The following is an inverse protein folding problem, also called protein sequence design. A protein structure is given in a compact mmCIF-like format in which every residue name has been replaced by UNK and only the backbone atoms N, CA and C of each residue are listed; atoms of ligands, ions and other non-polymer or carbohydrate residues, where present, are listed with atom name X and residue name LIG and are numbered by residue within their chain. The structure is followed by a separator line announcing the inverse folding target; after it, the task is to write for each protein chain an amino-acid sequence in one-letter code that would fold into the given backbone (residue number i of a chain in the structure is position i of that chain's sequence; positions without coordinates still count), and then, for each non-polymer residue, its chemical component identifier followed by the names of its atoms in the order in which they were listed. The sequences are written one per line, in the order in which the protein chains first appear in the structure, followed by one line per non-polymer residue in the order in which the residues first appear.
data_IF_439169814622
#
_entry.id   IF_439169814622
#
_cell.length_a   1.000
_cell.length_b   1.000
_cell.length_c   1.000
_cell.angle_alpha   90.00
_cell.angle_beta   90.00
_cell.angle_gamma   90.00
#
_symmetry.space_group_name_H-M   'P 1'
#
loop_
_entity.id
_entity.type
_entity.pdbx_description
1 polymer ?
#
# COMPACT_ATOMS: atom_id res chain seq x y z
N UNK A 1 -17.21 7.15 12.83
CA UNK A 1 -16.18 7.88 13.13
C UNK A 1 -15.76 7.43 11.27
N UNK A 2 -14.77 8.84 11.16
CA UNK A 2 -14.24 8.78 9.63
C UNK A 2 -12.94 7.76 9.29
N UNK A 3 -12.90 7.05 8.37
CA UNK A 3 -11.98 6.05 8.21
C UNK A 3 -10.74 7.22 7.99
N UNK A 4 -9.57 6.68 8.01
CA UNK A 4 -8.07 7.56 7.82
C UNK A 4 -7.90 7.23 6.72
N UNK A 5 -7.42 8.38 5.77
CA UNK A 5 -6.90 8.02 4.46
C UNK A 5 -5.54 8.44 3.90
N UNK A 6 -5.37 7.98 2.81
CA UNK A 6 -3.80 8.42 1.97
C UNK A 6 -4.79 9.47 1.07
N UNK A 7 -3.70 10.86 1.11
CA UNK A 7 -3.98 11.91 0.46
C UNK A 7 -3.33 11.36 -1.11
N UNK A 8 -3.67 11.72 -2.47
CA UNK A 8 -3.17 12.18 -3.91
C UNK A 8 -2.29 13.68 -3.99
N UNK A 9 -1.41 13.99 -3.94
CA UNK A 9 -1.01 15.76 -4.08
C UNK A 9 -0.85 15.82 -5.06
N UNK A 10 -1.46 16.68 -5.66
CA UNK A 10 -1.59 17.51 -7.00
C UNK A 10 -0.61 18.69 -6.78
N UNK A 11 0.46 18.91 -6.45
CA UNK A 11 1.35 20.10 -6.40
C UNK A 11 1.11 21.24 -7.73
N UNK A 12 0.96 20.80 -8.96
CA UNK A 12 1.16 21.15 -10.04
C UNK A 12 2.67 22.21 -10.38
N UNK A 13 2.78 22.65 -11.04
CA UNK A 13 4.47 22.99 -11.78
C UNK A 13 4.62 24.39 -10.55
N UNK A 14 4.25 24.33 -9.43
CA UNK A 14 4.17 25.23 -8.12
C UNK A 14 4.78 24.68 -7.35
N UNK A 15 6.37 25.03 -7.24
CA UNK A 15 6.98 24.25 -5.89
C UNK A 15 6.55 25.06 -4.48
N UNK A 16 5.91 26.36 -4.58
CA UNK A 16 5.57 27.05 -3.72
C UNK A 16 4.26 26.82 -3.10
N UNK A 17 3.36 25.30 -3.93
CA UNK A 17 1.83 25.45 -3.52
C UNK A 17 2.18 24.22 -2.74
N UNK A 18 2.94 23.27 -2.64
CA UNK A 18 3.20 22.58 -1.95
C UNK A 18 3.56 23.05 -0.31
N UNK A 19 4.43 23.50 0.03
CA UNK A 19 4.91 24.33 0.78
C UNK A 19 3.79 24.95 1.92
N UNK A 20 3.08 26.18 0.79
CA UNK A 20 2.33 27.48 1.75
C UNK A 20 1.31 26.95 1.88
N UNK A 21 0.84 25.78 0.93
CA UNK A 21 -0.87 25.58 1.08
C UNK A 21 -1.04 23.82 1.45
N UNK A 22 -0.01 23.08 0.78
CA UNK A 22 -0.45 21.12 1.23
C UNK A 22 0.45 20.72 2.39
N UNK A 23 1.08 21.64 2.68
CA UNK A 23 2.32 21.26 4.11
C UNK A 23 1.34 21.92 5.44
N UNK A 24 0.97 23.06 5.03
CA UNK A 24 0.24 23.48 6.76
C UNK A 24 -1.11 22.71 6.71
N UNK A 25 -1.80 22.35 5.65
CA UNK A 25 -2.92 21.53 5.64
C UNK A 25 -2.87 20.38 6.38
N UNK A 26 -1.62 19.41 6.24
CA UNK A 26 -1.36 18.21 5.95
C UNK A 26 -1.04 17.78 7.81
N UNK A 27 -0.26 19.40 8.42
CA UNK A 27 0.17 19.22 9.38
C UNK A 27 -1.15 19.89 10.36
N UNK A 28 -2.36 20.08 10.05
CA UNK A 28 -3.64 20.53 10.57
C UNK A 28 -4.42 18.95 10.68
N UNK A 29 -4.18 18.06 10.03
CA UNK A 29 -5.26 17.19 9.86
C UNK A 29 -4.27 16.07 9.51
N UNK A 30 -3.21 16.00 10.52
CA UNK A 30 -1.97 14.40 10.39
C UNK A 30 -2.80 13.15 11.11
N UNK A 31 -3.89 14.00 11.98
CA UNK A 31 -4.54 12.38 12.73
C UNK A 31 -5.22 11.65 12.00
N UNK A 32 -5.40 12.50 11.01
CA UNK A 32 -6.97 11.36 9.84
C UNK A 32 -6.14 11.37 8.68
N UNK A 33 -5.13 12.08 8.04
CA UNK A 33 -4.14 11.80 7.13
C UNK A 33 -3.07 10.81 7.48
N UNK A 34 -3.58 9.22 6.79
CA UNK A 34 -2.08 8.60 7.38
C UNK A 34 -1.29 8.25 6.18
N UNK A 35 -1.20 8.67 4.97
CA UNK A 35 -0.19 9.08 4.12
C UNK A 35 -0.56 9.86 2.68
N UNK A 36 0.65 10.20 2.37
CA UNK A 36 0.26 10.91 0.82
C UNK A 36 0.97 9.81 -0.69
N UNK A 37 0.30 10.03 -1.30
CA UNK A 37 0.51 10.00 -3.10
C UNK A 37 0.91 10.65 -3.84
N UNK A 38 2.71 10.61 -4.44
CA UNK A 38 2.62 11.71 -5.19
C UNK A 38 2.69 11.07 -6.52
N UNK A 39 1.49 11.39 -7.57
CA UNK A 39 1.47 11.29 -8.72
C UNK A 39 2.31 11.23 -9.82
N UNK A 40 2.99 10.66 -10.52
CA UNK A 40 3.55 10.56 -11.38
C UNK A 40 2.95 10.72 -12.92
N UNK A 41 2.64 12.00 -13.66
CA UNK A 41 1.49 11.84 -14.47
C UNK A 41 2.13 12.29 -16.26
N UNK A 42 3.72 12.80 -15.93
CA UNK A 42 3.94 13.25 -17.34
C UNK A 42 5.30 13.09 -17.25
N UNK A 43 5.80 13.17 -18.52
CA UNK A 43 7.80 13.28 -18.46
C UNK A 43 8.25 14.06 -18.18
N UNK A 44 9.41 13.72 -17.33
CA UNK A 44 10.20 15.07 -16.66
C UNK A 44 9.58 15.19 -15.39
N UNK A 45 8.69 14.85 -14.46
CA UNK A 45 8.31 15.37 -13.29
C UNK A 45 9.39 14.18 -12.32
N UNK A 46 10.38 13.20 -12.61
CA UNK A 46 10.87 12.87 -11.37
C UNK A 46 11.73 13.62 -10.88
N UNK A 47 12.41 14.56 -11.23
CA UNK A 47 13.24 15.62 -10.51
C UNK A 47 12.37 16.21 -9.51
N UNK A 48 11.42 16.87 -10.04
CA UNK A 48 10.55 17.14 -9.02
C UNK A 48 9.44 16.37 -8.22
N UNK A 49 9.06 15.52 -7.94
CA UNK A 49 8.75 14.66 -7.27
C UNK A 49 10.03 14.31 -6.15
N UNK A 50 11.46 13.86 -6.57
CA UNK A 50 12.35 13.65 -5.19
C UNK A 50 12.26 15.36 -4.58
N UNK A 51 12.17 15.95 -5.58
CA UNK A 51 12.32 17.78 -4.51
C UNK A 51 11.13 17.92 -3.79
N UNK A 52 9.62 17.24 -4.11
CA UNK A 52 8.59 17.53 -3.03
C UNK A 52 8.55 16.42 -1.84
N UNK A 53 9.73 15.09 -2.51
CA UNK A 53 9.56 14.36 -1.04
C UNK A 53 10.59 15.05 -0.23
N UNK A 54 11.25 15.81 -0.62
CA UNK A 54 12.55 16.20 0.55
C UNK A 54 11.69 17.27 0.83
N UNK A 55 10.67 18.48 0.47
CA UNK A 55 10.45 19.42 1.18
C UNK A 55 9.25 18.54 2.58
N UNK A 56 8.58 17.61 2.17
CA UNK A 56 7.89 16.86 2.50
C UNK A 56 8.55 16.49 4.25
N UNK A 57 9.80 15.46 3.87
CA UNK A 57 10.76 15.34 5.08
C UNK A 57 11.51 16.11 5.77
N UNK A 58 11.84 17.56 5.05
CA UNK A 58 12.35 18.79 5.63
C UNK A 58 10.96 19.33 6.49
N UNK A 59 10.20 19.36 6.09
CA UNK A 59 8.88 20.38 6.67
C UNK A 59 7.69 19.39 7.69
N UNK A 60 8.21 18.13 7.79
CA UNK A 60 7.29 17.14 8.66
C UNK A 60 8.27 16.79 9.47
N UNK A 61 9.60 17.09 10.04
CA UNK A 61 10.28 16.43 10.59
C UNK A 61 10.56 15.79 12.13
N UNK A 62 9.46 16.39 12.80
CA UNK A 62 9.64 15.50 14.22
C UNK A 62 8.43 14.55 14.21
N UNK A 63 8.56 13.38 14.20
CA UNK A 63 7.96 12.12 14.52
C UNK A 63 6.79 12.35 13.43
N UNK A 64 6.54 11.96 12.37
CA UNK A 64 5.81 12.09 11.46
C UNK A 64 5.76 10.53 10.80
N UNK A 65 5.42 9.47 11.39
CA UNK A 65 4.84 8.16 10.18
C UNK A 65 4.31 8.38 9.28
N UNK A 66 4.08 9.75 8.27
CA UNK A 66 3.76 10.25 6.94
C UNK A 66 4.13 9.26 6.13
N UNK A 67 3.66 8.29 5.81
CA UNK A 67 3.90 7.04 4.79
C UNK A 67 3.60 7.55 3.03
N UNK A 68 4.77 8.20 2.35
CA UNK A 68 4.87 8.85 1.65
C UNK A 68 5.43 7.49 0.59
N UNK A 69 4.15 7.41 -0.46
CA UNK A 69 4.11 6.84 -1.72
C UNK A 69 4.69 7.51 -2.82
N UNK A 70 5.31 7.20 -3.86
CA UNK A 70 5.86 8.15 -5.16
C UNK A 70 5.39 7.46 -5.97
N UNK A 71 4.76 7.73 -7.05
CA UNK A 71 4.10 6.74 -8.12
C UNK A 71 5.12 6.67 -9.28
N UNK A 72 5.64 6.11 -9.92
CA UNK A 72 6.50 5.73 -11.12
C UNK A 72 5.82 5.05 -12.15
N UNK A 73 5.09 5.75 -13.37
CA UNK A 73 4.56 5.50 -14.92
C UNK A 73 5.60 5.31 -15.81
N UNK A 74 5.72 3.80 -15.83
CA UNK A 74 6.45 3.71 -16.76
C UNK A 74 6.27 4.29 -18.03
N UNK A 75 4.85 4.39 -18.54
CA UNK A 75 4.78 5.30 -19.95
C UNK A 75 5.12 6.23 -19.87
N UNK A 76 4.96 7.29 -18.67
CA UNK A 76 5.37 8.67 -18.71
C UNK A 76 7.10 8.69 -19.41
N UNK A 77 7.28 7.85 -18.26
CA UNK A 77 8.99 7.49 -17.88
C UNK A 77 9.81 6.82 -19.48
N UNK A 78 8.94 6.03 -20.52
CA UNK A 78 9.26 5.71 -21.64
C UNK A 78 10.33 6.31 -22.27
N UNK A 79 11.98 5.71 -22.45
CA UNK A 79 12.75 5.99 -23.27
C UNK A 79 13.31 5.08 -24.10
N UNK A 80 12.02 5.00 -25.58
CA UNK A 80 12.96 4.83 -26.76
C UNK A 80 12.95 3.25 -26.62
N UNK A 81 14.00 2.29 -25.48
CA UNK A 81 13.89 0.78 -25.47
C UNK A 81 13.55 0.44 -24.04
N UNK A 82 12.91 -0.92 -23.85
CA UNK A 82 12.70 -1.13 -22.67
C UNK A 82 14.24 -0.85 -21.50
N UNK A 83 15.28 -1.18 -21.82
CA UNK A 83 16.62 -0.87 -21.12
C UNK A 83 17.05 0.29 -20.98
N UNK A 84 16.51 0.90 -21.38
CA UNK A 84 17.10 3.12 -21.38
C UNK A 84 15.91 3.12 -20.48
N UNK A 85 14.81 3.18 -20.49
CA UNK A 85 13.57 2.93 -19.33
C UNK A 85 13.45 2.21 -18.08
N UNK A 86 14.63 0.67 -18.24
CA UNK A 86 14.65 0.19 -16.98
C UNK A 86 15.74 0.89 -15.71
N UNK A 87 16.86 1.88 -16.48
CA UNK A 87 18.16 2.42 -16.66
C UNK A 87 17.59 3.45 -15.99
N UNK A 88 16.36 4.50 -16.53
CA UNK A 88 15.97 5.76 -16.03
C UNK A 88 15.16 4.71 -14.46
N UNK A 89 14.60 4.25 -14.34
CA UNK A 89 13.77 3.45 -12.95
C UNK A 89 14.85 3.22 -12.08
N UNK A 90 15.74 2.29 -12.78
CA UNK A 90 16.45 1.88 -11.67
C UNK A 90 17.17 3.19 -11.16
N UNK A 91 17.79 4.60 -11.05
CA UNK A 91 18.65 5.60 -10.97
C UNK A 91 17.85 6.17 -10.23
N UNK A 92 16.42 6.60 -10.26
CA UNK A 92 15.26 7.26 -10.00
C UNK A 92 14.65 6.45 -8.01
N UNK A 93 14.87 5.11 -8.32
CA UNK A 93 14.64 3.90 -7.31
C UNK A 93 15.82 4.23 -6.13
N UNK A 94 17.09 4.45 -6.30
CA UNK A 94 18.22 4.45 -6.08
C UNK A 94 18.31 5.72 -5.18
N UNK A 95 17.70 7.01 -5.67
CA UNK A 95 17.47 8.22 -4.86
C UNK A 95 16.26 8.16 -4.46
N UNK A 96 15.50 7.49 -4.62
CA UNK A 96 14.13 7.30 -3.61
C UNK A 96 14.41 6.91 -2.16
N UNK A 97 15.18 5.36 -2.62
CA UNK A 97 15.41 5.04 -1.48
C UNK A 97 16.36 5.60 -0.05
N UNK A 98 16.81 6.28 -0.41
CA UNK A 98 17.58 7.33 0.64
C UNK A 98 16.47 7.74 1.27
N UNK A 99 15.25 8.27 0.66
CA UNK A 99 14.33 9.31 1.06
C UNK A 99 13.34 8.32 2.14
N UNK A 100 13.44 7.21 2.25
CA UNK A 100 12.67 6.22 2.71
C UNK A 100 10.92 6.49 2.80
N UNK A 101 10.88 6.26 1.58
CA UNK A 101 9.35 6.09 1.12
C UNK A 101 8.98 4.92 0.30
N UNK A 102 8.09 4.17 -0.31
CA UNK A 102 7.44 3.44 -1.00
C UNK A 102 7.21 3.75 -2.73
N UNK A 103 7.61 3.07 -3.11
CA UNK A 103 7.26 3.39 -5.04
C UNK A 103 6.05 2.68 -5.39
N UNK A 104 4.97 2.83 -5.80
CA UNK A 104 4.22 2.62 -6.60
C UNK A 104 4.04 2.43 -8.50
N UNK A 105 4.59 1.06 -8.51
CA UNK A 105 4.68 0.85 -9.99
C UNK A 105 3.74 0.82 -10.78
N UNK A 106 3.16 1.23 -11.80
CA UNK A 106 1.81 1.33 -12.67
C UNK A 106 3.10 1.53 -14.05
N UNK A 107 1.94 0.76 -15.37
CA UNK A 107 2.37 0.93 -16.39
C UNK A 107 2.16 2.17 -16.91
N UNK A 108 1.38 2.86 -16.81
CA UNK A 108 0.75 4.23 -17.11
C UNK A 108 -0.47 3.98 -17.89
N UNK A 109 -1.41 5.17 -18.00
CA UNK A 109 -2.35 5.12 -19.59
C UNK A 109 -1.70 5.50 -20.68
N UNK A 110 -2.29 4.53 -21.50
CA UNK A 110 -1.47 4.72 -22.72
C UNK A 110 -1.54 3.20 -23.56
N UNK A 111 -1.22 3.26 -24.88
CA UNK A 111 -1.01 1.69 -25.97
C UNK A 111 0.01 1.06 -24.96
N UNK A 112 0.09 0.13 -24.56
CA UNK A 112 0.50 -1.17 -23.80
C UNK A 112 2.53 -0.75 -25.07
N UNK A 113 3.22 -0.48 -23.68
CA UNK A 113 4.83 -0.57 -24.19
C UNK A 113 5.19 -1.72 -24.16
N UNK A 114 6.94 -2.02 -24.84
CA UNK A 114 7.46 -3.11 -24.08
C UNK A 114 7.86 -3.47 -23.30
N UNK A 115 8.47 -2.36 -22.56
CA UNK A 115 8.09 -2.30 -20.94
C UNK A 115 6.80 -2.00 -20.45
N UNK A 116 6.48 -2.47 -19.11
CA UNK A 116 5.23 -2.53 -18.94
C UNK A 116 5.75 -3.05 -17.03
N UNK A 117 4.81 -2.73 -16.38
CA UNK A 117 4.79 -2.44 -14.78
C UNK A 117 5.59 -4.07 -14.32
N UNK A 118 4.66 -5.18 -15.10
CA UNK A 118 4.98 -6.32 -14.89
C UNK A 118 6.58 -6.84 -15.28
N UNK A 119 6.95 -6.54 -16.65
CA UNK A 119 7.81 -6.65 -17.20
C UNK A 119 9.29 -5.83 -16.16
N UNK A 120 8.46 -4.54 -15.58
CA UNK A 120 9.75 -3.87 -14.61
C UNK A 120 10.33 -4.88 -13.70
N UNK A 121 9.42 -5.40 -13.13
CA UNK A 121 9.45 -6.15 -11.93
C UNK A 121 10.07 -7.77 -12.55
N UNK A 122 9.99 -8.26 -13.34
CA UNK A 122 10.40 -9.48 -13.98
C UNK A 122 12.33 -8.68 -13.92
N UNK A 123 12.09 -7.50 -14.66
CA UNK A 123 13.75 -7.31 -14.62
C UNK A 123 14.54 -6.78 -12.82
N UNK A 124 13.47 -6.08 -12.22
CA UNK A 124 14.27 -5.81 -10.65
C UNK A 124 14.57 -7.43 -9.89
N UNK A 125 13.89 -8.58 -10.20
CA UNK A 125 14.40 -9.65 -9.81
C UNK A 125 15.51 -10.39 -9.72
N UNK A 126 15.70 -9.98 -11.13
CA UNK A 126 17.05 -10.45 -12.10
C UNK A 126 18.02 -9.31 -11.89
N UNK A 127 17.65 -7.73 -11.31
CA UNK A 127 18.76 -6.95 -11.38
C UNK A 127 19.74 -7.13 -9.92
N UNK A 128 20.88 -6.73 -10.18
CA UNK A 128 21.97 -6.65 -8.88
C UNK A 128 21.68 -5.70 -8.15
N UNK A 129 21.69 -4.18 -8.96
CA UNK A 129 21.89 -3.20 -8.35
C UNK A 129 20.24 -3.34 -7.17
N UNK A 130 19.24 -3.63 -7.74
CA UNK A 130 17.69 -4.15 -7.13
C UNK A 130 18.25 -5.04 -5.85
N UNK A 131 19.06 -5.69 -5.74
CA UNK A 131 19.28 -6.87 -4.60
C UNK A 131 19.29 -6.60 -3.55
N UNK A 132 19.87 -5.28 -3.08
CA UNK A 132 20.71 -4.62 -1.99
C UNK A 132 19.69 -3.37 -1.78
N UNK A 133 18.68 -2.71 -2.51
CA UNK A 133 17.93 -1.90 -2.54
C UNK A 133 16.82 -1.79 -1.55
N UNK A 134 16.72 -1.34 -0.59
CA UNK A 134 15.66 -1.75 0.51
C UNK A 134 14.28 -0.71 -0.11
N UNK A 135 13.54 -0.80 -1.02
CA UNK A 135 12.33 0.39 -1.20
C UNK A 135 11.00 -0.91 -1.76
N UNK A 136 9.89 -0.18 -0.61
CA UNK A 136 8.98 -0.82 -0.48
C UNK A 136 8.25 -0.50 -1.84
N UNK A 137 8.04 -1.86 -2.60
CA UNK A 137 7.19 -1.46 -3.96
C UNK A 137 5.29 -1.94 -3.74
N UNK A 138 4.60 -1.32 -4.43
CA UNK A 138 3.52 -1.24 -4.39
C UNK A 138 2.84 -1.48 -5.49
N UNK A 139 1.68 -2.18 -6.33
CA UNK A 139 1.40 -2.50 -7.36
C UNK A 139 0.34 -2.03 -7.76
N UNK A 140 -0.38 -1.72 -9.04
CA UNK A 140 -1.92 -1.10 -8.99
C UNK A 140 -2.57 -2.71 -9.34
N UNK A 141 -4.44 -2.89 -9.11
CA UNK A 141 -5.17 -3.56 -9.19
C UNK A 141 -6.44 -3.14 -9.73
N UNK A 142 -6.98 -3.77 -10.90
CA UNK A 142 -8.02 -3.05 -11.28
C UNK A 142 -8.99 -3.77 -11.31
N UNK A 143 -10.53 -4.07 -9.61
CA UNK A 143 -11.36 -5.22 -9.59
C UNK A 143 -12.68 -5.02 -10.89
N UNK A 144 -12.81 -3.27 -11.31
CA UNK A 144 -13.90 -2.80 -12.19
C UNK A 144 -13.97 -3.79 -13.28
N UNK A 145 -13.33 -4.84 -14.33
CA UNK A 145 -13.09 -4.78 -15.49
C UNK A 145 -14.90 -5.60 -15.91
N UNK A 146 -15.18 -5.25 -16.46
CA UNK A 146 -16.38 -5.62 -17.12
C UNK A 146 -16.68 -6.60 -18.01
N UNK A 147 -15.83 -7.22 -18.44
CA UNK A 147 -15.26 -7.97 -19.65
C UNK A 147 -14.61 -8.78 -18.76
N UNK A 148 -15.41 -10.32 -18.33
CA UNK A 148 -14.75 -11.70 -17.92
C UNK A 148 -13.15 -12.11 -18.03
N UNK A 149 -13.09 -11.82 -19.59
CA UNK A 149 -11.74 -12.35 -19.95
C UNK A 149 -10.63 -11.04 -19.59
N UNK A 150 -10.65 -9.94 -19.83
CA UNK A 150 -9.98 -9.09 -18.90
C UNK A 150 -10.35 -8.57 -17.30
N UNK A 151 -11.08 -9.60 -16.53
CA UNK A 151 -10.97 -9.68 -15.50
C UNK A 151 -10.11 -10.76 -15.19
N UNK A 152 -10.28 -12.01 -15.75
CA UNK A 152 -9.24 -13.25 -15.57
C UNK A 152 -7.60 -12.58 -15.73
N UNK A 153 -7.41 -12.01 -16.93
CA UNK A 153 -6.31 -11.42 -17.61
C UNK A 153 -5.47 -10.38 -16.60
N UNK A 154 -6.40 -8.81 -15.78
CA UNK A 154 -6.11 -8.76 -14.66
C UNK A 154 -5.71 -9.34 -13.07
N UNK A 155 -6.35 -10.05 -12.88
CA UNK A 155 -6.22 -11.05 -11.60
C UNK A 155 -5.07 -11.79 -12.03
N UNK A 156 -4.33 -12.76 -13.28
CA UNK A 156 -3.43 -13.40 -13.61
C UNK A 156 -2.38 -12.37 -13.46
N UNK A 157 -2.13 -11.00 -14.32
CA UNK A 157 -1.34 -9.89 -14.37
C UNK A 157 -0.96 -9.53 -12.44
N UNK A 158 -2.18 -9.63 -11.87
CA UNK A 158 -1.44 -9.20 -10.11
C UNK A 158 -0.86 -10.25 -9.88
N UNK A 159 -1.18 -11.94 -10.01
CA UNK A 159 -1.03 -12.78 -9.08
C UNK A 159 0.59 -12.87 -9.77
N UNK A 160 1.12 -12.44 -11.17
CA UNK A 160 2.52 -12.14 -11.45
C UNK A 160 3.26 -11.39 -10.99
N UNK A 161 2.44 -9.69 -11.04
CA UNK A 161 3.25 -8.67 -10.26
C UNK A 161 3.71 -9.49 -8.89
N UNK A 162 2.76 -10.05 -8.01
CA UNK A 162 3.05 -10.26 -6.67
C UNK A 162 4.43 -11.13 -6.42
N UNK A 163 3.93 -12.31 -7.64
CA UNK A 163 5.20 -13.26 -7.58
C UNK A 163 6.48 -12.63 -7.87
N UNK A 164 6.60 -11.98 -9.16
CA UNK A 164 8.23 -11.87 -9.70
C UNK A 164 8.23 -9.99 -8.58
N UNK A 165 7.36 -9.57 -7.68
CA UNK A 165 7.70 -8.17 -7.15
C UNK A 165 8.94 -9.34 -5.96
N UNK A 166 9.15 -10.16 -5.99
CA UNK A 166 10.13 -11.11 -5.04
C UNK A 166 9.94 -10.88 -3.43
N UNK A 167 8.62 -10.85 -3.00
CA UNK A 167 8.50 -10.46 -1.59
C UNK A 167 8.70 -8.52 -0.89
N UNK A 168 9.11 -8.25 -2.13
CA UNK A 168 8.84 -6.50 -1.91
C UNK A 168 7.28 -6.04 -2.12
N UNK A 169 7.18 -6.27 -2.36
CA UNK A 169 5.33 -5.65 -2.72
C UNK A 169 5.08 -5.78 -1.46
N UNK A 170 4.44 -4.58 -0.76
CA UNK A 170 3.71 -4.09 0.37
C UNK A 170 2.95 -3.59 0.72
N UNK A 171 2.33 -3.30 -0.61
CA UNK A 171 0.93 -2.40 -0.68
C UNK A 171 0.44 -3.20 -2.68
N UNK A 172 -0.89 -2.80 -2.48
CA UNK A 172 -2.13 -2.82 -3.26
C UNK A 172 -2.73 -1.77 -3.73
N UNK A 173 -2.69 -0.98 -4.82
CA UNK A 173 -3.57 0.07 -4.69
C UNK A 173 -4.82 -0.08 -5.78
N UNK A 174 -5.97 -0.16 -5.45
CA UNK A 174 -7.43 -0.95 -6.42
C UNK A 174 -7.55 0.30 -7.19
N UNK A 175 -7.77 0.44 -8.29
CA UNK A 175 -8.31 1.35 -9.37
C UNK A 175 -9.59 2.07 -8.88
N UNK A 176 -10.32 2.75 -9.01
CA UNK A 176 -10.94 3.83 -9.04
C UNK A 176 -12.19 3.36 -9.62
N UNK A 177 -13.02 3.44 -9.27
CA UNK A 177 -14.42 2.36 -9.59
C UNK A 177 -16.19 2.66 -8.96
N UNK A 178 -17.30 2.18 -9.51
CA UNK A 178 -18.14 2.55 -8.67
C UNK A 178 -19.15 1.13 -8.94
N UNK A 179 -18.70 0.13 -9.32
CA UNK A 179 -19.47 -1.01 -8.79
C UNK A 179 -18.82 -2.43 -8.07
N UNK A 180 -19.90 -1.81 -7.09
CA UNK A 180 -19.73 -2.69 -5.59
C UNK A 180 -19.77 -3.96 -5.50
N UNK A 181 -20.49 -4.62 -6.38
CA UNK A 181 -20.46 -6.07 -6.92
C UNK A 181 -18.81 -6.54 -6.54
N UNK A 182 -18.24 -6.01 -7.63
CA UNK A 182 -17.15 -6.20 -8.62
C UNK A 182 -15.89 -5.71 -8.01
N UNK A 183 -16.36 -4.68 -6.97
CA UNK A 183 -15.04 -4.30 -5.49
C UNK A 183 -14.99 -5.55 -4.81
N UNK A 184 -16.35 -6.14 -4.45
CA UNK A 184 -16.20 -7.04 -3.43
C UNK A 184 -15.74 -8.36 -3.68
N UNK A 185 -16.09 -8.49 -5.32
CA UNK A 185 -15.55 -9.71 -5.86
C UNK A 185 -14.19 -9.75 -5.96
N UNK A 186 -13.43 -8.64 -5.93
CA UNK A 186 -12.04 -8.02 -6.68
C UNK A 186 -11.34 -8.71 -5.45
N UNK A 187 -11.52 -7.87 -4.28
CA UNK A 187 -11.02 -7.89 -2.71
C UNK A 187 -10.76 -9.41 -2.25
N UNK A 188 -12.17 -10.08 -2.61
CA UNK A 188 -11.90 -11.64 -2.20
C UNK A 188 -10.95 -12.81 -2.87
N UNK A 189 -10.66 -11.99 -4.78
CA UNK A 189 -9.89 -12.98 -5.05
C UNK A 189 -8.30 -12.57 -4.75
N UNK A 190 -8.42 -11.17 -4.58
CA UNK A 190 -6.76 -10.43 -3.40
C UNK A 190 -6.79 -11.07 -2.25
N UNK A 191 -7.65 -11.00 -1.37
CA UNK A 191 -7.22 -11.81 -0.02
C UNK A 191 -7.14 -13.62 -0.49
N UNK A 192 -7.72 -14.25 -1.20
CA UNK A 192 -7.34 -15.55 -1.85
C UNK A 192 -5.98 -15.76 -1.89
N UNK A 193 -5.66 -14.72 -2.91
CA UNK A 193 -4.47 -14.91 -3.35
C UNK A 193 -3.08 -14.84 -2.28
N UNK A 194 -3.68 -13.25 -1.81
CA UNK A 194 -2.20 -13.15 -0.67
C UNK A 194 -2.14 -14.39 0.58
N UNK A 195 -3.20 -14.47 0.90
CA UNK A 195 -3.25 -15.79 1.45
C UNK A 195 -2.43 -16.88 1.03
N UNK A 196 -2.74 -17.58 -0.64
CA UNK A 196 -2.06 -18.18 -0.87
C UNK A 196 -0.35 -18.30 -1.03
N UNK A 197 -0.23 -16.98 -1.44
CA UNK A 197 1.42 -16.54 -1.37
C UNK A 197 1.86 -16.00 0.04
N UNK A 198 1.28 -16.66 0.88
CA UNK A 198 1.59 -16.88 2.40
C UNK A 198 1.79 -15.27 3.00
N UNK A 199 1.20 -13.87 2.21
CA UNK A 199 1.57 -12.21 1.91
C UNK A 199 0.07 -11.51 3.09
N UNK A 200 -0.80 -12.52 3.71
CA UNK A 200 -1.94 -12.39 4.13
C UNK A 200 -1.49 -11.46 5.78
N UNK A 201 -1.76 -10.86 6.49
CA UNK A 201 -1.71 -10.18 7.60
C UNK A 201 -2.42 -11.26 8.76
N UNK A 202 -2.07 -12.50 9.27
CA UNK A 202 -2.76 -13.10 10.37
C UNK A 202 -3.68 -12.08 10.90
N UNK A 203 -5.20 -12.60 11.04
CA UNK A 203 -6.07 -11.98 11.93
C UNK A 203 -4.95 -13.08 13.53
N UNK A 204 -5.01 -11.91 14.31
CA UNK A 204 -5.09 -12.46 15.69
C UNK A 204 -5.79 -13.44 15.82
N UNK A 205 -5.84 -15.00 15.73
CA UNK A 205 -6.30 -16.27 16.36
C UNK A 205 -6.58 -15.61 18.01
N UNK A 206 -8.08 -14.94 18.45
CA UNK A 206 -7.73 -15.15 19.83
C UNK A 206 -7.23 -16.05 20.37
N UNK A 207 -6.66 -15.82 21.50
CA UNK A 207 -6.04 -16.97 22.24
C UNK A 207 -7.13 -17.27 23.20
N UNK A 208 -7.67 -18.87 22.79
CA UNK A 208 -8.72 -19.25 23.98
C UNK A 208 -8.08 -19.73 25.27
N UNK A 209 -8.83 -18.77 25.56
CA UNK A 209 -8.45 -19.05 27.38
C UNK A 209 -8.39 -20.57 27.86
N UNK A 210 -7.38 -20.91 28.15
CA UNK A 210 -6.86 -21.96 28.88
C UNK A 210 -7.23 -22.08 30.09
N UNK A 211 -8.82 -23.04 30.19
CA UNK A 211 -9.08 -23.01 31.07
C UNK A 211 -8.27 -23.74 32.75
N UNK A 212 -8.22 -23.10 33.59
CA UNK A 212 -7.64 -23.22 34.94
C UNK A 212 -8.52 -24.54 35.46
N UNK A 213 -7.56 -25.59 35.73
CA UNK A 213 -7.53 -26.66 36.60
C UNK A 213 -7.18 -25.70 38.18
N UNK A 214 -7.78 -26.07 39.26
CA UNK A 214 -7.48 -25.88 40.78
C UNK A 214 -6.68 -27.40 40.91
N UNK A 215 -4.98 -26.91 41.92
CA UNK A 215 -4.70 -28.14 42.66
C UNK A 215 -3.87 -27.38 43.68
N UNK A 216 -4.27 -27.45 45.06
CA UNK A 216 -3.53 -27.15 46.35
C UNK A 216 -3.05 -28.23 46.58
N UNK A 217 -1.81 -27.79 47.13
CA UNK A 217 -1.27 -28.84 48.69
C UNK A 217 -0.06 -28.37 48.88
N UNK A 218 -0.03 -28.60 50.32
CA UNK A 218 1.11 -28.03 51.03
C UNK A 218 2.40 -28.53 51.04
N UNK A 219 3.53 -28.21 51.62
CA UNK A 219 4.75 -28.83 52.03
C UNK A 219 4.54 -29.19 52.99
N UNK A 220 5.76 -30.02 54.44
CA UNK A 220 7.00 -29.70 54.57
C UNK A 220 8.24 -30.30 54.27
N UNK A 221 9.54 -29.99 54.26
CA UNK A 221 10.48 -30.08 54.35
C UNK A 221 10.89 -31.01 55.63
N UNK A 222 12.22 -31.83 55.22
CA UNK A 222 13.19 -32.82 55.98
C UNK A 222 14.90 -32.64 55.54
N UNK A 223 15.47 -32.38 56.74
CA UNK A 223 17.16 -32.52 56.71
C UNK A 223 17.55 -33.44 56.70
N UNK A 224 18.91 -33.43 56.04
CA UNK A 224 20.23 -33.88 57.25
C UNK A 224 21.67 -33.40 56.07
N UNK A 225 22.83 -32.71 56.36
CA UNK A 225 23.99 -33.40 56.32
C UNK A 225 25.11 -34.16 55.46
N UNK A 226 26.02 -33.35 55.31
CA UNK A 226 27.42 -33.71 55.56
C UNK A 226 28.19 -34.63 54.83
N UNK A 227 29.43 -33.85 53.93
CA UNK A 227 30.51 -34.35 53.51
C UNK A 227 31.11 -34.07 52.44
N UNK A 228 32.67 -33.23 52.30
CA UNK A 228 33.41 -32.65 51.61
C UNK A 228 34.68 -34.33 51.43
N UNK A 229 35.62 -33.89 50.66
CA UNK A 229 35.53 -33.53 49.24
C UNK A 229 36.26 -34.79 48.24
N UNK A 230 36.04 -34.46 46.94
CA UNK A 230 37.52 -34.54 45.89
C UNK A 230 37.71 -35.38 45.84
N UNK A 231 38.51 -35.73 44.13
CA UNK A 231 38.31 -35.37 42.66
C UNK A 231 39.08 -36.59 41.46
N UNK A 232 37.78 -36.51 40.68
CA UNK A 232 38.37 -37.20 39.33
C UNK A 232 37.32 -36.62 37.97
N UNK A 233 38.30 -36.38 37.47
CA UNK A 233 38.32 -36.53 36.27
C UNK A 233 37.29 -36.83 34.85
N UNK A 234 37.29 -35.42 33.89
CA UNK A 234 36.84 -36.01 32.60
C UNK A 234 35.82 -34.88 31.94
N UNK A 235 36.48 -33.56 30.96
CA UNK A 235 35.36 -33.05 30.32
C UNK A 235 34.28 -33.59 28.98
N UNK A 236 33.30 -33.34 29.66
CA UNK A 236 31.86 -33.89 28.43
C UNK A 236 32.38 -32.98 27.28
N UNK A 237 32.70 -33.57 25.92
CA UNK A 237 32.49 -33.02 24.67
C UNK A 237 30.97 -33.50 24.15
N UNK A 238 29.87 -32.83 24.69
CA UNK A 238 28.41 -32.81 24.30
C UNK A 238 28.63 -31.36 23.47
N UNK A 239 28.40 -31.84 22.33
CA UNK A 239 28.01 -30.77 21.24
C UNK A 239 26.74 -30.45 21.18
N UNK A 240 26.45 -29.61 21.78
CA UNK A 240 25.36 -28.26 21.98
C UNK A 240 25.38 -28.33 20.15
N UNK A 241 25.21 -29.09 18.77
CA UNK A 241 24.63 -28.29 17.88
C UNK A 241 23.01 -28.23 18.44
N UNK A 242 22.97 -26.66 19.25
CA UNK A 242 21.58 -25.89 19.01
C UNK A 242 21.47 -25.68 17.68
N UNK A 243 21.28 -26.20 16.53
CA UNK A 243 20.78 -26.14 15.12
C UNK A 243 19.73 -24.66 15.42
N UNK A 244 20.24 -23.43 15.52
CA UNK A 244 20.00 -22.50 14.62
C UNK A 244 19.21 -22.30 13.59
N UNK A 245 17.75 -22.92 14.05
CA UNK A 245 16.91 -23.11 12.84
C UNK A 245 16.70 -21.27 12.35
N UNK A 246 17.33 -20.66 11.79
CA UNK A 246 17.55 -19.31 10.99
C UNK A 246 15.69 -19.27 10.83
N UNK A 247 14.75 -18.50 11.84
CA UNK A 247 13.23 -18.41 11.72
C UNK A 247 14.00 -17.51 10.28
N UNK A 248 12.88 -17.75 8.92
CA UNK A 248 12.80 -17.56 7.98
C UNK A 248 12.23 -15.43 8.25
N UNK A 249 12.80 -14.79 7.75
CA UNK A 249 11.90 -13.01 8.21
C UNK A 249 10.52 -13.52 7.93
N UNK A 250 10.03 -12.70 9.18
CA UNK A 250 8.47 -12.93 8.76
C UNK A 250 8.01 -11.50 7.60
N UNK A 251 7.43 -12.33 6.76
CA UNK A 251 6.88 -11.60 5.84
C UNK A 251 5.89 -10.86 6.95
N UNK A 252 6.03 -9.06 6.17
CA UNK A 252 5.18 -8.23 6.13
C UNK A 252 3.85 -8.04 5.55
N UNK A 253 2.57 -8.15 6.60
CA UNK A 253 1.07 -8.09 5.69
C UNK A 253 1.29 -7.12 4.05
N UNK A 254 0.83 -7.28 3.14
CA UNK A 254 0.20 -6.50 2.27
C UNK A 254 -0.86 -5.72 2.47
N UNK A 255 -0.24 -4.30 2.45
CA UNK A 255 -1.83 -2.91 2.82
C UNK A 255 -2.33 -3.21 1.36
N UNK A 256 -3.67 -2.78 1.58
CA UNK A 256 -4.66 -2.43 0.90
C UNK A 256 -4.97 -1.25 0.93
N UNK A 257 -5.32 -0.40 -0.54
CA UNK A 257 -5.79 1.29 -0.32
C UNK A 257 -6.53 0.75 -1.89
N UNK A 258 -7.90 2.10 -1.47
CA UNK A 258 -8.90 1.53 -2.13
C UNK A 258 -8.70 3.25 -2.80
N UNK A 259 -8.60 3.45 -3.90
CA UNK A 259 -9.09 4.97 -4.70
C UNK A 259 -10.23 4.82 -4.81
N UNK A 260 -10.72 6.26 -3.92
CA UNK A 260 -12.20 6.83 -4.10
C UNK A 260 -11.66 8.34 -4.38
N UNK A 261 -13.06 8.84 -5.45
CA UNK A 261 -13.50 10.49 -6.12
C UNK A 261 -14.18 11.10 -5.20
N UNK A 262 -13.86 12.35 -4.99
CA UNK A 262 -14.83 12.99 -4.09
C UNK A 262 -15.85 14.00 -5.56
N UNK A 263 -17.03 13.53 -5.49
CA UNK A 263 -18.02 13.67 -6.59
C UNK A 263 -18.30 15.27 -6.79
N UNK A 264 -18.32 16.04 -7.72
CA UNK A 264 -18.82 17.02 -7.90
C UNK A 264 -18.93 16.87 -9.53
N UNK A 265 -20.09 18.23 -9.58
CA UNK A 265 -20.64 18.17 -11.19
C UNK A 265 -19.50 18.70 -11.81
N UNK A 266 -18.08 18.98 -11.69
CA UNK A 266 -17.00 19.32 -12.48
C UNK A 266 -16.67 18.00 -12.78
N UNK A 267 -16.10 17.28 -12.17
CA UNK A 267 -15.90 15.69 -11.77
C UNK A 267 -16.35 15.08 -12.75
N UNK A 268 -17.29 15.13 -12.08
CA UNK A 268 -19.22 13.96 -13.16
C UNK A 268 -19.39 14.37 -14.67
N UNK A 269 -18.98 15.68 -15.12
CA UNK A 269 -18.86 15.95 -16.45
C UNK A 269 -17.83 15.57 -16.98
N UNK A 270 -16.56 15.81 -16.50
CA UNK A 270 -15.35 15.25 -17.08
C UNK A 270 -15.23 14.04 -17.01
N UNK A 271 -15.47 13.53 -16.27
CA UNK A 271 -16.05 11.85 -16.56
C UNK A 271 -16.67 11.11 -17.45
N UNK A 272 -17.85 12.16 -17.51
CA UNK A 272 -18.63 11.69 -18.60
C UNK A 272 -17.91 12.18 -20.44
N UNK A 273 -17.44 13.28 -20.16
CA UNK A 273 -16.71 14.00 -21.63
C UNK A 273 -15.63 13.15 -22.18
N UNK A 274 -14.59 12.41 -21.32
CA UNK A 274 -13.47 12.16 -21.61
C UNK A 274 -13.47 10.75 -20.09
N UNK A 275 -13.66 9.58 -20.00
CA UNK A 275 -13.65 8.80 -19.07
C UNK A 275 -12.08 9.26 -18.77
N UNK A 276 -11.31 7.98 -17.81
CA UNK A 276 -10.11 7.86 -17.88
C UNK A 276 -10.03 6.31 -17.79
N UNK A 277 -8.73 5.93 -18.85
CA UNK A 277 -8.51 4.90 -19.05
C UNK A 277 -8.73 3.54 -17.80
N UNK A 278 -9.23 2.80 -17.77
CA UNK A 278 -9.40 1.74 -17.28
C UNK A 278 -10.41 1.93 -15.76
N UNK A 279 -10.74 3.33 -15.63
CA UNK A 279 -11.52 3.69 -14.71
C UNK A 279 -13.02 3.03 -15.26
N UNK A 280 -14.12 2.35 -14.58
CA UNK A 280 -15.26 2.30 -14.90
C UNK A 280 -16.60 2.76 -13.86
N UNK A 281 -17.12 3.98 -14.15
CA UNK A 281 -18.15 4.83 -13.61
C UNK A 281 -19.52 4.18 -14.39
N UNK A 282 -20.61 3.91 -13.45
CA UNK A 282 -21.88 3.64 -14.33
C UNK A 282 -22.62 5.20 -14.44
N UNK A 283 -23.71 4.81 -15.12
CA UNK A 283 -24.68 5.98 -15.58
C UNK A 283 -24.74 6.42 -14.32
N UNK A 284 -25.68 5.42 -13.68
CA UNK A 284 -26.11 5.82 -12.27
C UNK A 284 -25.21 6.95 -11.36
N UNK A 285 -23.61 6.53 -11.15
CA UNK A 285 -22.51 6.84 -10.78
C UNK A 285 -22.62 8.48 -11.22
N UNK A 286 -22.50 8.45 -12.77
CA UNK A 286 -22.35 9.74 -13.36
C UNK A 286 -23.29 10.38 -13.16
N UNK A 287 -25.26 10.44 -12.56
CA UNK A 287 -26.26 10.74 -12.97
C UNK A 287 -26.32 12.04 -12.49
N UNK A 288 -25.82 12.34 -10.97
CA UNK A 288 -25.80 13.00 -10.31
C UNK A 288 -24.90 13.05 -8.80
N UNK A 289 -24.26 14.19 -8.46
CA UNK A 289 -23.61 14.03 -6.84
C UNK A 289 -24.10 13.13 -5.85
N UNK A 290 -25.34 13.41 -5.94
CA UNK A 290 -25.93 12.50 -4.90
C UNK A 290 -26.09 10.95 -4.92
N UNK A 291 -26.41 10.81 -6.19
CA UNK A 291 -26.11 9.72 -6.72
C UNK A 291 -24.64 9.06 -6.52
N UNK A 292 -23.28 9.66 -7.05
CA UNK A 292 -22.23 9.61 -6.87
C UNK A 292 -21.88 9.48 -5.46
N UNK A 293 -21.99 10.44 -4.45
CA UNK A 293 -21.98 9.90 -2.77
C UNK A 293 -22.81 8.79 -2.63
N UNK A 294 -23.57 8.33 -2.63
CA UNK A 294 -24.12 7.19 -2.23
C UNK A 294 -23.44 6.28 -2.42
N UNK A 295 -22.88 5.98 -3.66
CA UNK A 295 -22.13 4.89 -4.13
C UNK A 295 -20.97 4.58 -3.59
N UNK A 296 -20.11 5.78 -3.47
CA UNK A 296 -18.77 6.21 -3.03
C UNK A 296 -18.68 5.60 -1.33
N UNK A 297 -20.09 6.13 -0.78
CA UNK A 297 -19.99 5.38 0.70
C UNK A 297 -20.08 4.43 0.81
N UNK A 298 -21.01 3.36 -0.19
CA UNK A 298 -21.26 2.21 -0.21
C UNK A 298 -19.95 1.42 -0.90
N UNK A 299 -18.78 2.01 -1.29
CA UNK A 299 -17.42 1.52 -1.37
C UNK A 299 -16.80 1.81 0.03
N UNK A 300 -16.60 2.85 0.46
CA UNK A 300 -16.35 2.99 1.54
C UNK A 300 -16.86 1.86 2.81
N UNK A 301 -17.96 1.70 3.01
CA UNK A 301 -18.15 0.51 3.68
C UNK A 301 -17.57 -0.75 3.61
N UNK A 302 -17.30 -0.79 2.41
CA UNK A 302 -16.81 -2.46 1.79
C UNK A 302 -15.29 -2.03 2.17
N UNK A 303 -14.76 -1.52 2.24
CA UNK A 303 -13.17 -0.79 2.35
C UNK A 303 -12.96 -1.05 4.30
N UNK A 304 -13.88 -0.41 4.83
CA UNK A 304 -14.11 -0.28 6.42
C UNK A 304 -14.31 -1.79 6.60
N UNK A 305 -14.93 -2.39 6.02
CA UNK A 305 -14.92 -3.91 6.39
C UNK A 305 -14.58 -4.96 6.12
N UNK A 306 -12.98 -4.60 5.13
CA UNK A 306 -12.22 -5.41 4.62
C UNK A 306 -10.59 -4.46 4.89
N UNK A 307 -10.65 -4.11 5.70
CA UNK A 307 -9.43 -3.37 6.17
C UNK A 307 -8.80 -2.30 5.07
N UNK A 308 -9.36 -2.20 4.12
CA UNK A 308 -8.76 -1.39 2.96
C UNK A 308 -8.74 0.03 3.60
N UNK A 309 -7.81 0.70 3.12
CA UNK A 309 -7.56 2.08 3.64
C UNK A 309 -7.74 3.22 2.61
N UNK A 310 -8.92 4.12 2.45
CA UNK A 310 -8.99 4.69 1.29
C UNK A 310 -7.85 5.86 0.81
N UNK A 311 -7.67 5.83 -0.61
CA UNK A 311 -6.96 6.96 -1.43
C UNK A 311 -7.80 7.91 -1.81
N UNK A 312 -7.69 9.15 -1.34
CA UNK A 312 -8.90 10.22 -1.61
C UNK A 312 -7.51 10.46 -2.87
N UNK A 313 -8.16 10.58 -4.27
CA UNK A 313 -7.71 11.16 -5.92
C UNK A 313 -8.24 11.89 -6.25
N UNK A 314 -8.56 13.24 -5.32
CA UNK A 314 -9.71 14.30 -5.64
C UNK A 314 -8.45 15.57 -5.03
N UNK A 315 -7.94 16.44 -5.96
CA UNK A 315 -7.32 18.09 -5.00
C UNK A 315 -7.89 17.94 -3.07
N UNK A 316 -7.62 18.45 -2.75
CA UNK A 316 -7.92 19.08 -1.05
C UNK A 316 -6.93 20.14 -0.95
N UNK A 317 -7.19 21.59 -1.42
CA UNK A 317 -6.54 22.31 -0.97
C UNK A 317 -7.10 23.38 0.23
N UNK A 318 -7.89 22.74 1.03
CA UNK A 318 -8.55 23.40 2.00
C UNK A 318 -9.44 23.16 2.98
N UNK A 319 -9.87 23.25 3.91
CA UNK A 319 -10.71 22.97 4.70
C UNK A 319 -11.54 22.57 4.37
N UNK A 320 -12.48 23.27 3.66
CA UNK A 320 -13.55 22.88 2.86
C UNK A 320 -13.47 21.48 2.34
N UNK A 321 -12.79 21.12 1.35
CA UNK A 321 -12.46 19.98 0.60
C UNK A 321 -11.74 18.86 1.83
N UNK A 322 -11.85 19.20 3.29
CA UNK A 322 -11.27 18.18 4.26
C UNK A 322 -12.50 17.63 4.68
N UNK A 323 -13.70 18.89 5.47
CA UNK A 323 -14.62 18.57 5.42
C UNK A 323 -15.74 17.72 4.70
N UNK A 324 -15.78 17.88 3.12
CA UNK A 324 -16.29 17.16 2.31
C UNK A 324 -15.27 16.17 1.93
N UNK A 325 -14.35 15.42 2.28
CA UNK A 325 -13.89 13.91 2.46
C UNK A 325 -14.53 13.36 3.50
N UNK A 326 -14.16 14.39 4.85
CA UNK A 326 -14.47 13.36 6.07
C UNK A 326 -16.47 13.07 5.93
N UNK A 327 -17.03 14.14 5.72
CA UNK A 327 -18.28 13.29 5.16
C UNK A 327 -18.47 12.10 4.21
N UNK A 328 -17.77 11.73 3.12
CA UNK A 328 -17.84 11.15 2.53
C UNK A 328 -16.93 9.37 2.92
N UNK A 329 -16.08 9.72 3.77
CA UNK A 329 -15.20 8.60 4.61
C UNK A 329 -16.33 8.28 5.73
N UNK A 330 -17.36 8.71 6.44
CA UNK A 330 -18.02 8.03 7.42
C UNK A 330 -18.50 7.08 7.40
N UNK A 331 -18.47 6.19 8.20
CA UNK A 331 -18.95 4.54 7.97
C UNK A 331 -19.87 4.75 8.83
N UNK A 332 -20.86 3.76 8.99
CA UNK A 332 -21.68 3.80 10.15
C UNK A 332 -21.57 2.66 11.02
N UNK A 333 -21.29 3.30 12.47
CA UNK A 333 -20.92 2.41 13.34
C UNK A 333 -21.70 1.12 13.22
N UNK A 334 -21.60 -0.14 12.93
CA UNK A 334 -22.25 -1.45 12.91
C UNK A 334 -22.50 -1.76 14.56
#
# INVERSE_FOLDING_TARGET
MALLWRQELFAGGKPQHLKECLVPLLLAHRTEVAGVNLPNKTKGELPELLQHVRQLRTALPQATDLDICVHYSVNANYNHTPEASFTILTNFCLELAELRCSLLLVSGGGPRKRLNSLAALERIESSPAWSRLQLPLAVAYNPYFPDAARRQEEEGRLRAKLVNGGGRIQAVYLQAGSDVPRLQQGLKVLQDLLEELGMSGGQQEGQQDGQQQPGAGDAPAQQRSGGQPSPAARPAKRQRQQSQQQQAPQRQPVRVYGSVLVPSKKQLAAMKFRPWGGVFLSDEYLSSVEAADAITRRLVGVYADQGVLPLVETAVEGEADVTRVRQLLQVAST
#
